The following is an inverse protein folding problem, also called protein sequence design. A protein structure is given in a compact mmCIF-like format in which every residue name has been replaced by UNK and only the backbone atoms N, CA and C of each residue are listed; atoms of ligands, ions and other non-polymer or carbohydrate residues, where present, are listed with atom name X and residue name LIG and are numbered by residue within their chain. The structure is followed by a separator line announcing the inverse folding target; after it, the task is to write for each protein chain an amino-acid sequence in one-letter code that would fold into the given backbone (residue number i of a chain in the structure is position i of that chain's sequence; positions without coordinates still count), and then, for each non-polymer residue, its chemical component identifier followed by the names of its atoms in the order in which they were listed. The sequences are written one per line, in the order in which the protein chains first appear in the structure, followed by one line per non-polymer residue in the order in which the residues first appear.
data_IF_079345373463
#
_entry.id   IF_079345373463
#
_cell.length_a   1.000
_cell.length_b   1.000
_cell.length_c   1.000
_cell.angle_alpha   90.00
_cell.angle_beta   90.00
_cell.angle_gamma   90.00
#
_symmetry.space_group_name_H-M   'P 1'
#
loop_
_entity.id
_entity.type
_entity.pdbx_description
1 polymer ?
#
# COMPACT_ATOMS: atom_id res chain seq x y z
N UNK A 1 1.97 17.53 -1.80
CA UNK A 1 2.49 16.76 -1.10
C UNK A 1 1.43 15.78 -0.37
N UNK A 2 0.87 15.98 0.79
CA UNK A 2 -0.35 15.47 1.69
C UNK A 2 -1.41 14.63 0.88
N UNK A 3 -2.19 15.52 -0.10
CA UNK A 3 -2.85 15.15 -0.89
C UNK A 3 -2.74 13.63 -1.91
N UNK A 4 -1.49 14.02 -2.46
CA UNK A 4 -0.63 13.28 -3.33
C UNK A 4 -0.92 11.71 -2.69
N UNK A 5 -0.83 11.74 -1.47
CA UNK A 5 -0.04 10.68 -0.50
C UNK A 5 -1.67 9.94 -0.26
N UNK A 6 -2.33 10.87 0.33
CA UNK A 6 -3.53 10.55 0.43
C UNK A 6 -4.49 9.44 -0.71
N UNK A 7 -4.50 10.44 -1.54
CA UNK A 7 -5.31 9.86 -3.04
C UNK A 7 -4.52 8.09 -3.39
N UNK A 8 -3.11 8.62 -3.34
CA UNK A 8 -2.24 6.88 -3.60
C UNK A 8 -2.58 5.89 -3.01
N UNK A 9 -2.93 6.34 -1.16
CA UNK A 9 -3.33 5.40 -0.61
C UNK A 9 -4.58 4.81 -0.51
N UNK A 10 -5.47 5.93 -1.00
CA UNK A 10 -7.02 5.15 -1.34
C UNK A 10 -7.15 4.79 -2.19
N UNK A 11 -6.48 5.04 -3.39
CA UNK A 11 -6.69 4.02 -4.44
C UNK A 11 -5.89 2.27 -4.13
N UNK A 12 -4.85 2.44 -3.51
CA UNK A 12 -4.27 1.46 -3.08
C UNK A 12 -5.20 0.38 -2.06
N UNK A 13 -5.88 0.87 -1.57
CA UNK A 13 -6.82 0.47 -0.46
C UNK A 13 -8.05 -0.03 -1.30
N UNK A 14 -8.52 0.55 -1.88
CA UNK A 14 -9.75 -0.08 -2.91
C UNK A 14 -8.99 -0.75 -4.17
N UNK A 15 -8.46 -0.46 -4.47
CA UNK A 15 -7.64 -1.75 -5.33
C UNK A 15 -7.39 -3.21 -4.66
N UNK A 16 -7.25 -3.04 -3.39
CA UNK A 16 -6.48 -3.57 -2.31
C UNK A 16 -7.81 -4.83 -2.05
N UNK A 17 -9.12 -4.17 -1.90
CA UNK A 17 -10.30 -4.77 -1.19
C UNK A 17 -10.90 -5.38 -2.59
N UNK A 18 -11.01 -4.36 -3.97
CA UNK A 18 -11.56 -5.30 -5.18
C UNK A 18 -10.66 -6.47 -5.41
N UNK A 19 -9.29 -6.91 -5.34
CA UNK A 19 -8.95 -8.08 -5.61
C UNK A 19 -9.16 -9.22 -4.49
N UNK A 20 -9.03 -8.48 -3.16
CA UNK A 20 -9.82 -9.92 -2.14
C UNK A 20 -11.31 -10.34 -2.27
N UNK A 21 -11.86 -9.33 -2.90
CA UNK A 21 -13.23 -9.59 -3.30
C UNK A 21 -13.13 -10.54 -4.66
N UNK A 22 -12.23 -10.96 -5.57
CA UNK A 22 -12.61 -11.31 -6.34
C UNK A 22 -11.57 -12.47 -6.06
N UNK A 23 -10.56 -12.73 -5.38
CA UNK A 23 -9.93 -13.29 -4.48
C UNK A 23 -10.85 -14.71 -3.81
N UNK A 24 -11.82 -14.13 -3.39
CA UNK A 24 -12.75 -14.76 -2.75
C UNK A 24 -13.90 -15.53 -3.60
N UNK A 25 -14.17 -14.51 -4.74
CA UNK A 25 -15.16 -15.48 -5.75
C UNK A 25 -14.58 -16.74 -6.74
N UNK A 26 -12.80 -16.77 -6.55
CA UNK A 26 -12.01 -17.64 -7.33
C UNK A 26 -12.80 -19.03 -6.74
N UNK A 27 -13.15 -19.85 -8.06
CA UNK A 27 -13.37 -21.22 -7.63
C UNK A 27 -12.04 -22.27 -7.83
N UNK A 28 -11.76 -22.70 -6.57
CA UNK A 28 -10.71 -23.11 -6.37
C UNK A 28 -10.97 -25.06 -5.96
N UNK A 29 -12.16 -25.39 -6.54
CA UNK A 29 -12.33 -26.61 -5.86
C UNK A 29 -11.55 -27.33 -7.26
N UNK A 30 -11.54 -28.83 -6.85
CA UNK A 30 -11.26 -29.67 -8.12
C UNK A 30 -11.92 -29.56 -9.12
N UNK A 31 -11.17 -29.82 -10.36
CA UNK A 31 -11.73 -29.78 -11.59
C UNK A 31 -12.62 -31.47 -11.41
N UNK A 32 -13.57 -31.53 -12.42
CA UNK A 32 -13.97 -32.48 -12.67
C UNK A 32 -13.64 -33.97 -12.60
N UNK A 33 -14.19 -35.30 -11.89
CA UNK A 33 -12.98 -36.38 -12.09
C UNK A 33 -13.05 -36.98 -13.46
N UNK A 34 -14.40 -36.69 -14.39
CA UNK A 34 -14.77 -37.32 -15.50
C UNK A 34 -13.85 -37.13 -16.54
N UNK A 35 -13.24 -35.33 -16.78
CA UNK A 35 -11.87 -35.08 -17.49
C UNK A 35 -10.64 -35.98 -17.56
N UNK A 36 -10.21 -36.06 -18.82
CA UNK A 36 -9.38 -36.98 -19.11
C UNK A 36 -7.81 -35.97 -18.70
N UNK A 37 -7.14 -37.49 -18.14
CA UNK A 37 -5.77 -36.76 -17.97
C UNK A 37 -5.07 -34.86 -18.42
N UNK A 38 -4.88 -34.99 -19.43
CA UNK A 38 -4.64 -33.75 -19.93
C UNK A 38 -5.69 -32.64 -19.74
N UNK A 39 -7.29 -32.49 -19.87
CA UNK A 39 -7.88 -31.70 -19.30
C UNK A 39 -7.61 -31.11 -17.75
N UNK A 40 -7.47 -32.01 -16.84
CA UNK A 40 -7.46 -32.02 -15.62
C UNK A 40 -6.19 -31.24 -15.05
N UNK A 41 -4.82 -31.60 -15.90
CA UNK A 41 -3.72 -30.78 -16.09
C UNK A 41 -4.03 -29.85 -16.32
N UNK A 42 -4.66 -29.50 -17.55
CA UNK A 42 -4.66 -28.00 -18.02
C UNK A 42 -5.24 -26.84 -17.30
N UNK A 43 -6.53 -27.71 -16.57
CA UNK A 43 -7.39 -26.80 -15.90
C UNK A 43 -6.30 -26.53 -14.69
N UNK A 44 -5.90 -27.01 -14.19
CA UNK A 44 -4.71 -26.64 -12.70
C UNK A 44 -4.11 -25.98 -13.24
N UNK A 45 -3.28 -25.98 -14.11
CA UNK A 45 -2.18 -25.24 -14.53
C UNK A 45 -3.08 -23.55 -15.05
N UNK A 46 -4.27 -23.48 -15.46
CA UNK A 46 -4.98 -22.44 -15.71
C UNK A 46 -4.97 -21.88 -14.53
N UNK A 47 -6.02 -22.47 -13.22
CA UNK A 47 -5.87 -22.28 -11.86
C UNK A 47 -4.74 -21.54 -10.91
N UNK A 48 -3.39 -22.32 -11.17
CA UNK A 48 -2.25 -21.90 -10.82
C UNK A 48 -1.71 -20.57 -11.12
N UNK A 49 -1.97 -20.57 -12.52
CA UNK A 49 -1.54 -19.09 -12.90
C UNK A 49 -2.18 -18.09 -12.41
N UNK A 50 -3.97 -17.71 -12.16
CA UNK A 50 -4.62 -17.05 -12.01
C UNK A 50 -4.14 -17.17 -10.46
N UNK A 51 -3.64 -17.80 -9.25
CA UNK A 51 -3.56 -17.69 -8.03
C UNK A 51 -2.39 -17.07 -7.88
N UNK A 52 -1.62 -17.53 -8.78
CA UNK A 52 -0.19 -16.62 -9.03
C UNK A 52 -0.32 -15.03 -9.48
N UNK A 53 -1.15 -14.98 -10.42
CA UNK A 53 -1.27 -13.53 -10.92
C UNK A 53 -1.91 -12.68 -9.18
N UNK A 54 -2.92 -13.02 -9.00
CA UNK A 54 -3.77 -12.79 -8.08
C UNK A 54 -2.67 -11.81 -6.37
N UNK A 55 -1.75 -13.21 -6.36
CA UNK A 55 -0.82 -13.26 -5.50
C UNK A 55 0.28 -11.68 -5.86
N UNK A 56 0.93 -11.93 -7.50
CA UNK A 56 1.27 -10.68 -7.50
C UNK A 56 0.96 -9.23 -7.07
N UNK A 57 -0.16 -9.41 -7.89
CA UNK A 57 -0.79 -7.93 -7.67
C UNK A 57 -1.36 -7.57 -5.67
N UNK A 58 -1.64 -8.56 -5.52
CA UNK A 58 -1.76 -8.26 -3.57
C UNK A 58 0.05 -7.79 -3.48
N UNK A 59 0.86 -8.46 -3.62
CA UNK A 59 1.97 -7.87 -3.10
C UNK A 59 2.49 -6.49 -3.60
N UNK A 60 2.05 -6.14 -4.54
CA UNK A 60 2.01 -5.09 -5.16
C UNK A 60 2.03 -3.92 -4.55
N UNK A 61 0.33 -4.24 -4.40
CA UNK A 61 -0.45 -3.10 -3.69
C UNK A 61 -0.13 -3.38 -2.30
N UNK A 62 -0.07 -4.05 -1.57
CA UNK A 62 0.67 -3.91 -0.08
C UNK A 62 2.09 -3.00 -0.10
N UNK A 63 3.37 -3.11 -1.27
CA UNK A 63 4.14 -2.20 -1.16
C UNK A 63 3.89 -1.31 -1.50
N UNK A 64 3.45 -0.45 -2.23
CA UNK A 64 2.51 0.71 -2.06
C UNK A 64 2.01 1.44 -1.01
N UNK A 65 1.49 0.31 0.00
CA UNK A 65 0.62 0.82 0.71
C UNK A 65 2.02 1.19 2.03
N UNK A 66 2.58 0.51 1.87
CA UNK A 66 3.84 0.49 2.96
C UNK A 66 4.77 1.71 2.80
N UNK A 67 4.97 2.04 1.46
CA UNK A 67 5.34 2.84 1.13
C UNK A 67 5.14 4.12 0.94
N UNK A 68 3.47 4.49 1.09
CA UNK A 68 2.88 5.61 1.14
C UNK A 68 2.70 5.91 2.75
N UNK A 69 2.79 4.79 3.29
CA UNK A 69 2.86 4.76 5.57
C UNK A 69 3.93 5.52 5.76
N UNK A 70 5.37 4.83 4.74
CA UNK A 70 6.94 5.38 5.40
C UNK A 70 6.61 6.84 4.60
N UNK A 71 6.00 7.34 3.82
CA UNK A 71 6.20 8.57 3.27
C UNK A 71 5.65 9.62 4.50
N UNK A 72 4.14 9.04 4.88
CA UNK A 72 3.34 9.59 5.65
C UNK A 72 4.49 10.14 6.94
N UNK A 73 4.97 9.24 7.63
CA UNK A 73 5.73 9.15 8.96
C UNK A 73 6.50 10.39 8.83
N UNK A 74 7.84 10.16 7.20
CA UNK A 74 8.76 10.49 7.01
C UNK A 74 8.34 12.56 7.13
N UNK A 75 7.16 12.88 6.41
CA UNK A 75 6.91 13.90 6.36
C UNK A 75 6.12 14.56 8.04
N UNK A 76 5.71 13.55 8.63
CA UNK A 76 5.31 14.37 9.97
C UNK A 76 6.69 13.91 11.05
N UNK A 77 7.81 13.61 10.53
CA UNK A 77 9.37 13.86 11.16
C UNK A 77 9.63 15.56 10.92
N UNK A 78 9.54 15.12 9.82
CA UNK A 78 10.21 16.62 9.01
C UNK A 78 9.47 17.50 9.49
N UNK A 79 8.15 17.86 8.99
CA UNK A 79 6.95 19.02 9.99
C UNK A 79 7.48 19.21 11.96
N UNK A 80 7.70 18.18 12.20
CA UNK A 80 8.22 18.37 13.86
C UNK A 80 9.51 19.12 13.83
N UNK A 81 10.54 18.78 13.26
CA UNK A 81 11.14 19.33 12.69
C UNK A 81 12.03 20.17 13.05
N UNK A 82 10.83 21.10 11.89
CA UNK A 82 11.05 22.43 11.11
C UNK A 82 10.11 23.70 11.98
N UNK A 83 8.92 22.40 12.77
CA UNK A 83 8.60 23.38 14.07
C UNK A 83 8.99 23.85 15.00
N UNK A 84 9.96 22.86 15.77
CA UNK A 84 11.11 23.10 17.09
C UNK A 84 11.96 24.08 16.15
N UNK A 85 12.24 24.20 14.97
CA UNK A 85 13.51 24.94 14.48
C UNK A 85 13.25 26.39 14.66
N UNK A 86 11.85 26.66 14.26
CA UNK A 86 11.31 28.25 14.24
C UNK A 86 10.46 28.00 15.47
N UNK A 87 10.69 27.56 16.28
CA UNK A 87 10.35 28.02 17.82
C UNK A 87 11.40 28.27 18.43
N UNK A 88 12.85 27.71 18.36
CA UNK A 88 14.29 27.76 18.63
C UNK A 88 14.31 29.18 17.96
N UNK A 89 14.30 29.47 16.97
CA UNK A 89 14.85 30.96 16.32
C UNK A 89 13.74 32.30 17.01
N UNK A 90 12.73 31.40 17.19
CA UNK A 90 12.06 32.79 17.48
C UNK A 90 11.87 32.80 18.65
N UNK A 91 12.51 32.21 19.88
CA UNK A 91 13.11 32.46 21.17
C UNK A 91 14.23 32.97 20.97
N UNK A 92 15.24 32.81 20.23
CA UNK A 92 16.74 33.38 20.24
C UNK A 92 16.26 35.03 19.38
N UNK A 93 15.56 34.97 18.58
CA UNK A 93 15.34 36.77 18.23
C UNK A 93 14.32 37.63 19.29
N UNK A 94 13.33 37.01 20.06
CA UNK A 94 12.90 37.47 21.17
C UNK A 94 14.06 37.84 22.64
N UNK A 95 15.22 36.88 22.51
CA UNK A 95 16.39 37.25 23.21
C UNK A 95 17.17 38.54 22.84
N UNK A 96 17.25 38.55 21.75
CA UNK A 96 18.20 39.63 21.14
C UNK A 96 17.18 40.93 20.60
N UNK A 97 16.20 41.06 20.79
CA UNK A 97 15.20 42.49 21.14
C UNK A 97 14.73 42.76 22.34
N UNK A 98 15.45 42.01 23.39
CA UNK A 98 14.92 42.40 25.01
C UNK A 98 16.20 43.21 25.11
N UNK A 99 15.94 44.63 25.16
CA UNK A 99 16.84 46.06 25.78
C UNK A 99 17.30 45.34 26.75
N UNK A 100 18.87 45.11 27.37
CA UNK A 100 19.54 45.63 28.69
C UNK A 100 19.38 46.26 29.47
#
# INVERSE_FOLDING_TARGET
MSDSIRKGSELSKSRTLELLKEASELDLTSPSQTLSRGELQHQYEIKLRIVKEKIAHLEYYAGLLETANQNWLDNIQSLTIATRRKEEETKYANMVDDPQ
#
